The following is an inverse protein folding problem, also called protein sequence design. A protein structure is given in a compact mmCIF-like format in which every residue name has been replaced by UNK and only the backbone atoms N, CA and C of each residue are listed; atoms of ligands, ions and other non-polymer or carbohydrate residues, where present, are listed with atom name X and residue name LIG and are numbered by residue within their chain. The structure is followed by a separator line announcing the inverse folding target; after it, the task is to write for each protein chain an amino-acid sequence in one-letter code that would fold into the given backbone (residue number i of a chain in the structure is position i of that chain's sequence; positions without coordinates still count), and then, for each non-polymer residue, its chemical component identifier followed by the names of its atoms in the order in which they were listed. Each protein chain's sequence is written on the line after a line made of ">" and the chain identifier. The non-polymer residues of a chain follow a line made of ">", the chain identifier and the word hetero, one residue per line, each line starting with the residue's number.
data_IF_580392588942
#
_entry.id   IF_580392588942
#
_cell.length_a   1.000
_cell.length_b   1.000
_cell.length_c   1.000
_cell.angle_alpha   90.00
_cell.angle_beta   90.00
_cell.angle_gamma   90.00
#
_symmetry.space_group_name_H-M   'P 1'
#
loop_
_entity.id
_entity.type
_entity.pdbx_description
1 polymer ?
#
# COMPACT_ATOMS: atom_id res chain seq x y z
N UNK A 1 22.63 10.51 12.09
CA UNK A 1 23.73 10.99 11.23
C UNK A 1 22.79 11.34 9.66
N UNK A 2 22.80 12.19 9.19
CA UNK A 2 22.29 12.16 8.30
C UNK A 2 22.86 12.35 6.64
N UNK A 3 22.34 11.24 6.25
CA UNK A 3 23.07 10.41 4.33
C UNK A 3 22.79 12.08 3.20
N UNK A 4 24.46 12.05 3.16
CA UNK A 4 24.95 13.04 2.32
C UNK A 4 24.19 11.90 0.48
N UNK A 5 22.84 12.63 0.09
CA UNK A 5 22.58 11.69 -1.05
C UNK A 5 24.02 12.11 -2.33
N UNK A 6 24.66 13.23 -2.21
CA UNK A 6 25.74 13.37 -3.52
C UNK A 6 27.05 12.98 -3.52
N UNK A 7 27.22 11.75 -2.27
CA UNK A 7 28.50 11.65 -1.50
C UNK A 7 28.53 9.87 -1.62
N UNK A 8 27.33 9.54 -2.34
CA UNK A 8 26.46 8.26 -2.91
C UNK A 8 26.89 7.56 -4.04
N UNK A 9 27.56 6.05 -3.75
CA UNK A 9 27.57 5.42 -5.39
C UNK A 9 26.15 4.73 -5.32
N UNK A 10 25.23 5.75 -6.75
CA UNK A 10 24.06 5.11 -6.82
C UNK A 10 23.76 3.94 -8.06
N UNK A 11 23.15 2.88 -7.72
CA UNK A 11 23.36 1.40 -8.70
C UNK A 11 21.63 1.31 -8.77
N UNK A 12 21.56 0.54 -9.89
CA UNK A 12 20.28 0.00 -10.07
C UNK A 12 19.84 -1.05 -9.25
N UNK A 13 18.09 -1.00 -9.27
CA UNK A 13 17.89 -2.41 -8.17
C UNK A 13 16.96 -2.77 -8.70
N UNK A 14 16.56 -4.38 -8.78
CA UNK A 14 15.31 -4.67 -8.95
C UNK A 14 14.00 -4.36 -7.50
N UNK A 15 12.87 -4.01 -7.53
CA UNK A 15 11.59 -3.41 -6.93
C UNK A 15 11.89 -5.23 -6.63
N UNK A 16 11.24 -6.03 -7.33
CA UNK A 16 10.44 -7.63 -7.30
C UNK A 16 11.60 -8.50 -7.70
N UNK A 17 11.29 -9.64 -7.31
CA UNK A 17 11.56 -10.66 -7.94
C UNK A 17 12.66 -11.59 -7.09
N UNK A 18 12.95 -12.46 -8.09
CA UNK A 18 14.32 -13.38 -6.97
C UNK A 18 15.46 -12.38 -6.49
N UNK A 19 15.94 -11.41 -7.44
CA UNK A 19 16.61 -10.31 -7.02
C UNK A 19 16.15 -8.91 -6.92
N UNK A 20 14.70 -9.11 -6.60
CA UNK A 20 14.35 -8.14 -6.04
C UNK A 20 14.35 -7.31 -4.69
N UNK A 21 14.14 -6.46 -4.03
CA UNK A 21 14.79 -6.02 -2.79
C UNK A 21 13.29 -5.65 -1.76
N UNK A 22 12.27 -5.72 -2.77
CA UNK A 22 11.11 -5.70 -1.64
C UNK A 22 10.56 -7.14 -1.76
N UNK A 23 9.85 -7.52 -0.83
CA UNK A 23 8.52 -8.61 -0.39
C UNK A 23 7.70 -7.89 -1.12
N UNK A 24 7.11 -8.69 -2.19
CA UNK A 24 5.84 -8.12 -2.64
C UNK A 24 4.71 -9.66 -2.76
N UNK A 25 3.90 -8.83 -2.06
CA UNK A 25 2.40 -9.44 -2.11
C UNK A 25 0.96 -9.24 -2.31
N UNK A 26 0.52 -9.95 -2.65
CA UNK A 26 -1.25 -9.62 -2.48
C UNK A 26 -1.53 -9.41 -0.95
N UNK A 27 -2.63 -8.11 -0.59
CA UNK A 27 -2.88 -8.14 0.67
C UNK A 27 -3.61 -9.07 1.09
N UNK A 28 -3.64 -9.43 2.55
CA UNK A 28 -3.84 -10.08 3.49
C UNK A 28 -5.85 -10.51 3.29
N UNK A 29 -5.92 -9.28 3.41
CA UNK A 29 -8.23 -8.93 3.61
C UNK A 29 -8.67 -9.12 2.27
N UNK A 30 -8.48 -8.23 1.41
CA UNK A 30 -9.40 -8.22 0.08
C UNK A 30 -10.77 -8.35 0.27
N UNK A 31 -11.56 -7.36 0.95
CA UNK A 31 -12.64 -7.64 1.29
C UNK A 31 -13.75 -6.39 0.41
N UNK A 32 -14.47 -7.21 -0.19
CA UNK A 32 -16.02 -6.49 -0.64
C UNK A 32 -16.67 -5.53 0.32
N UNK A 33 -16.84 -4.57 -0.06
CA UNK A 33 -17.25 -3.25 0.60
C UNK A 33 -18.81 -4.31 1.37
N UNK A 34 -19.56 -4.66 0.60
CA UNK A 34 -20.80 -5.08 0.84
C UNK A 34 -20.77 -6.48 2.22
N UNK A 35 -19.23 -6.76 2.22
CA UNK A 35 -18.97 -7.69 3.13
C UNK A 35 -18.22 -7.18 4.53
N UNK A 36 -17.88 -5.85 4.73
CA UNK A 36 -17.21 -5.18 5.74
C UNK A 36 -18.31 -5.39 6.83
N UNK A 37 -17.99 -5.65 7.89
CA UNK A 37 -18.70 -4.63 9.41
C UNK A 37 -18.55 -3.43 9.74
N UNK A 38 -19.89 -2.62 9.23
CA UNK A 38 -19.68 -1.51 9.85
C UNK A 38 -20.39 -1.13 10.68
N UNK A 39 -20.55 -1.37 11.56
CA UNK A 39 -21.19 -1.36 13.14
C UNK A 39 -20.29 0.15 13.68
N UNK A 40 -21.30 0.94 13.60
CA UNK A 40 -21.18 2.08 14.76
C UNK A 40 -20.73 2.49 15.93
N UNK A 41 -20.61 1.52 16.59
CA UNK A 41 -20.32 1.37 18.10
C UNK A 41 -18.94 1.82 18.41
N UNK A 42 -18.93 3.00 18.69
CA UNK A 42 -17.85 4.34 18.86
C UNK A 42 -16.73 3.98 20.17
N UNK A 43 -16.96 2.75 20.84
CA UNK A 43 -16.26 2.09 21.35
C UNK A 43 -15.12 0.73 20.90
N UNK A 44 -15.09 0.75 19.49
CA UNK A 44 -14.45 -0.30 18.33
C UNK A 44 -13.25 0.73 18.36
N UNK A 45 -12.23 -0.15 17.95
CA UNK A 45 -11.11 0.85 17.45
C UNK A 45 -10.79 0.31 15.82
N UNK A 46 -11.02 2.19 15.57
CA UNK A 46 -11.33 2.05 13.74
C UNK A 46 -9.84 2.05 13.39
N UNK A 47 -10.68 0.92 12.20
CA UNK A 47 -8.91 0.49 11.43
C UNK A 47 -9.47 1.07 10.18
N UNK A 48 -8.11 1.41 9.35
CA UNK A 48 -8.17 2.03 8.18
C UNK A 48 -8.39 0.57 6.93
N UNK A 49 -10.08 1.25 6.13
CA UNK A 49 -9.83 0.35 4.87
C UNK A 49 -9.34 1.07 3.72
N UNK A 50 -8.15 0.63 3.47
CA UNK A 50 -7.27 0.60 2.09
C UNK A 50 -7.57 0.64 0.87
N UNK A 51 -8.07 0.98 -0.34
CA UNK A 51 -8.95 0.56 -1.22
C UNK A 51 -7.91 1.35 -2.57
N UNK A 52 -8.10 0.80 -3.74
CA UNK A 52 -7.21 1.76 -5.08
C UNK A 52 -8.03 3.18 -5.08
N UNK A 53 -8.58 3.41 -4.25
CA UNK A 53 -8.76 5.29 -4.29
C UNK A 53 -7.39 5.88 -4.16
N UNK A 54 -6.96 7.22 -4.96
CA UNK A 54 -6.04 7.88 -5.03
C UNK A 54 -6.45 8.96 -4.14
N UNK A 55 -7.55 8.92 -3.14
CA UNK A 55 -7.72 10.17 -2.10
C UNK A 55 -6.98 9.83 -1.20
N UNK A 56 -6.37 10.25 0.01
CA UNK A 56 -6.42 10.47 1.11
C UNK A 56 -5.42 9.12 1.16
N UNK A 57 -4.34 8.71 0.70
CA UNK A 57 -3.17 7.54 1.14
C UNK A 57 -4.04 6.41 1.03
N UNK A 58 -4.77 5.90 0.04
CA UNK A 58 -5.76 4.80 -0.28
C UNK A 58 -6.97 4.77 0.64
N UNK A 59 -6.94 5.60 1.70
CA UNK A 59 -7.86 5.16 2.74
C UNK A 59 -9.41 5.80 2.01
N UNK A 60 -10.13 4.32 2.42
CA UNK A 60 -11.57 5.01 1.82
C UNK A 60 -12.16 5.19 3.03
N UNK A 61 -12.68 4.83 4.27
CA UNK A 61 -12.80 5.03 5.23
C UNK A 61 -12.27 4.05 6.86
N UNK A 62 -12.81 4.20 7.49
CA UNK A 62 -12.71 3.28 8.60
C UNK A 62 -13.98 2.39 9.57
N UNK A 63 -13.27 1.39 9.35
CA UNK A 63 -14.05 0.32 9.35
C UNK A 63 -13.45 -0.02 11.34
N UNK A 64 -14.74 -0.98 11.77
CA UNK A 64 -14.05 -1.64 12.92
C UNK A 64 -13.64 -2.83 12.62
N UNK A 65 -12.57 -3.51 13.74
CA UNK A 65 -12.05 -4.15 13.82
C UNK A 65 -12.18 -5.66 13.30
N UNK A 66 -12.14 -6.68 11.90
CA UNK A 66 -13.10 -7.82 11.45
C UNK A 66 -12.59 -8.74 12.06
N UNK A 67 -12.02 -8.87 13.80
CA UNK A 67 -11.62 -10.61 14.44
C UNK A 67 -12.54 -11.12 13.80
N UNK A 68 -13.59 -11.37 14.02
CA UNK A 68 -14.69 -12.33 14.15
C UNK A 68 -14.89 -12.90 13.03
N UNK A 69 -13.81 -12.69 11.71
CA UNK A 69 -14.36 -13.02 10.41
C UNK A 69 -12.87 -13.66 9.73
N UNK A 70 -12.80 -14.27 8.42
CA UNK A 70 -11.85 -15.26 7.83
C UNK A 70 -10.88 -13.81 7.37
N UNK A 71 -10.87 -12.71 7.66
CA UNK A 71 -9.92 -11.54 7.51
C UNK A 71 -8.98 -11.15 7.99
N UNK A 72 -7.74 -11.06 7.85
CA UNK A 72 -6.68 -10.77 8.03
C UNK A 72 -6.17 -9.66 8.18
N UNK A 73 -5.49 -9.07 9.26
CA UNK A 73 -4.86 -6.91 9.46
C UNK A 73 -3.98 -7.52 8.84
N UNK A 74 -3.77 -6.80 7.71
CA UNK A 74 -2.17 -6.15 6.72
C UNK A 74 -1.11 -4.94 8.08
N UNK A 75 -0.21 -5.43 8.35
CA UNK A 75 0.44 -4.57 8.97
C UNK A 75 1.02 -3.25 8.51
N UNK A 76 2.13 -2.51 9.45
CA UNK A 76 1.93 -1.38 8.77
C UNK A 76 3.54 -0.88 8.67
N UNK A 77 4.30 0.49 8.18
CA UNK A 77 5.42 0.77 7.47
C UNK A 77 5.21 0.01 6.21
N UNK A 78 4.16 -0.09 5.18
CA UNK A 78 4.34 -0.54 3.83
C UNK A 78 4.15 0.29 3.10
N UNK A 79 4.49 -0.69 1.81
CA UNK A 79 3.53 0.42 0.82
C UNK A 79 2.89 -0.43 -0.16
N UNK A 80 1.38 0.19 -0.48
CA UNK A 80 0.31 -0.54 -1.05
C UNK A 80 0.52 0.49 -2.28
N UNK A 81 0.18 -0.61 -3.41
CA UNK A 81 -0.14 -0.35 -4.77
C UNK A 81 -1.42 -0.72 -5.08
N UNK A 82 -2.62 -0.10 -5.74
CA UNK A 82 -3.70 -0.29 -6.28
C UNK A 82 -3.56 -0.87 -7.94
N UNK A 83 -3.54 -1.71 -8.16
CA UNK A 83 -3.18 -2.40 -9.56
C UNK A 83 -3.69 -1.85 -10.68
N UNK A 84 -5.10 -1.72 -10.21
CA UNK A 84 -5.81 -1.14 -11.40
C UNK A 84 -5.68 0.60 -11.95
N UNK A 85 -5.58 1.28 -10.70
CA UNK A 85 -5.77 2.65 -10.10
C UNK A 85 -4.07 3.25 -10.60
N UNK A 86 -3.12 2.55 -10.43
CA UNK A 86 -1.57 2.30 -10.12
C UNK A 86 -1.79 3.26 -8.66
N UNK A 87 -2.22 3.64 -7.98
CA UNK A 87 -2.17 4.05 -6.69
C UNK A 87 -1.17 3.45 -5.92
N UNK A 88 0.11 4.79 -5.64
CA UNK A 88 0.82 3.92 -4.79
C UNK A 88 0.69 5.11 -3.59
N UNK A 89 1.10 4.42 -2.20
CA UNK A 89 0.83 4.82 -0.63
C UNK A 89 1.50 3.88 0.00
N UNK A 90 2.29 5.15 1.57
CA UNK A 90 2.96 4.11 2.26
C UNK A 90 1.51 3.98 3.80
N UNK A 91 1.16 3.25 4.07
CA UNK A 91 0.67 2.75 5.63
C UNK A 91 1.43 2.95 6.62
N UNK A 92 0.98 4.32 7.41
CA UNK A 92 1.94 4.06 8.54
C UNK A 92 0.70 3.41 9.67
N UNK A 93 -0.15 2.65 10.06
CA UNK A 93 -0.69 1.53 10.48
C UNK A 93 -1.40 0.94 9.84
N UNK A 94 -1.79 -0.23 10.39
CA UNK A 94 -2.30 -1.70 10.34
C UNK A 94 -3.13 -1.47 9.18
N UNK A 95 -4.35 -2.23 8.56
CA UNK A 95 -4.95 -1.60 7.97
C UNK A 95 -6.08 -3.24 7.46
N UNK A 96 -7.32 -2.79 6.91
CA UNK A 96 -7.79 -3.58 5.61
C UNK A 96 -7.78 -3.17 4.64
N UNK A 97 -7.76 -4.66 3.58
CA UNK A 97 -7.94 -3.68 1.99
C UNK A 97 -9.01 -4.03 1.42
N UNK A 98 -8.99 -3.58 0.34
CA UNK A 98 -10.46 -3.95 -0.79
C UNK A 98 -9.65 -4.80 -1.41
N UNK A 99 -10.43 -5.28 -2.79
CA UNK A 99 -10.00 -5.89 -3.79
C UNK A 99 -8.40 -5.46 -4.48
N UNK A 100 -7.65 -5.99 -4.66
CA UNK A 100 -6.21 -5.77 -6.24
C UNK A 100 -5.70 -4.93 -5.66
N UNK A 101 -5.22 -4.84 -4.12
CA UNK A 101 -3.89 -4.31 -3.35
C UNK A 101 -2.88 -5.19 -3.68
N UNK A 102 -1.64 -4.91 -4.04
CA UNK A 102 -0.10 -5.27 -3.39
C UNK A 102 0.00 -4.27 -2.49
N UNK A 103 1.32 -5.17 -1.80
CA UNK A 103 2.15 -4.69 -0.36
C UNK A 103 3.14 -4.86 -0.55
N UNK A 104 4.20 -4.11 -0.51
CA UNK A 104 5.27 -3.90 -1.03
C UNK A 104 5.73 -3.51 0.96
N UNK A 105 7.17 -4.91 0.90
CA UNK A 105 7.60 -4.62 2.32
C UNK A 105 9.32 -4.91 2.78
N UNK A 106 9.36 -4.00 3.51
CA UNK A 106 11.12 -4.12 3.37
C UNK A 106 11.48 -3.44 4.49
N UNK A 107 12.49 -4.14 5.69
CA UNK A 107 12.71 -4.39 7.02
C UNK A 107 13.09 -2.67 7.44
N UNK A 108 13.88 -2.22 6.90
CA UNK A 108 14.31 -0.66 6.82
C UNK A 108 13.22 0.69 6.14
N UNK A 109 11.98 0.02 5.99
CA UNK A 109 10.96 0.53 5.26
C UNK A 109 10.64 1.66 6.17
N UNK A 110 10.43 3.08 6.20
CA UNK A 110 9.77 3.82 7.70
C UNK A 110 9.03 4.94 6.08
N UNK A 111 8.43 5.69 7.32
CA UNK A 111 7.75 7.05 6.17
C UNK A 111 8.65 8.04 5.38
N UNK A 112 9.76 8.11 5.51
CA UNK A 112 10.76 8.93 4.76
C UNK A 112 11.62 8.10 3.55
N UNK A 113 11.72 6.86 4.17
CA UNK A 113 12.27 5.79 2.87
C UNK A 113 11.40 5.57 2.21
N UNK A 114 10.14 5.34 2.59
CA UNK A 114 8.89 5.00 1.79
C UNK A 114 8.82 6.15 0.76
N UNK A 115 8.42 7.37 1.01
CA UNK A 115 8.16 9.05 0.09
C UNK A 115 9.58 8.85 -0.64
N UNK A 116 10.53 8.46 -0.63
CA UNK A 116 11.60 8.54 -1.26
C UNK A 116 11.71 7.50 -2.52
N UNK A 117 11.21 6.09 -2.34
CA UNK A 117 10.63 5.27 -3.08
C UNK A 117 9.70 5.16 -4.07
N UNK A 118 8.79 5.52 -2.63
CA UNK A 118 7.22 5.47 -3.70
C UNK A 118 7.32 7.01 -4.87
N UNK A 119 8.48 7.99 -4.90
CA UNK A 119 8.83 8.99 -6.13
C UNK A 119 9.39 8.24 -7.24
N UNK A 120 10.18 7.20 -7.14
CA UNK A 120 11.34 6.02 -7.61
C UNK A 120 9.81 5.53 -8.39
N UNK A 121 9.13 4.56 -7.85
CA UNK A 121 7.97 3.51 -8.13
C UNK A 121 6.55 4.80 -8.80
N UNK A 122 6.45 5.78 -8.95
CA UNK A 122 5.63 6.67 -9.51
C UNK A 122 5.82 7.17 -10.82
N UNK A 123 7.64 7.72 -10.79
CA UNK A 123 8.16 7.78 -12.40
C UNK A 123 8.35 6.80 -13.13
N UNK A 124 8.44 5.33 -12.78
CA UNK A 124 8.61 4.10 -13.00
C UNK A 124 6.77 3.61 -13.77
N UNK A 125 5.79 3.32 -13.23
CA UNK A 125 4.64 3.57 -13.41
C UNK A 125 4.54 4.48 -14.77
N UNK A 126 4.41 5.60 -14.88
CA UNK A 126 4.23 6.39 -15.32
C UNK A 126 4.71 5.88 -17.17
N UNK A 127 5.92 5.40 -16.80
CA UNK A 127 6.39 5.00 -18.11
C UNK A 127 5.59 3.31 -18.50
N UNK A 128 4.52 2.98 -17.99
CA UNK A 128 3.77 1.67 -17.85
C UNK A 128 1.89 2.20 -18.27
N UNK A 129 2.26 3.21 -17.76
CA UNK A 129 1.04 3.81 -17.96
C UNK A 129 0.28 3.51 -19.34
N UNK A 130 -0.69 2.27 -19.59
CA UNK A 130 -0.62 2.14 -21.09
C UNK A 130 -1.76 3.14 -21.21
N UNK A 131 -1.98 4.17 -21.53
CA UNK A 131 -3.05 4.95 -22.60
C UNK A 131 -3.98 5.53 -21.78
N UNK A 132 -4.46 5.36 -20.46
CA UNK A 132 -5.78 6.29 -19.66
C UNK A 132 -7.31 5.90 -19.56
N UNK A 133 -7.38 4.75 -20.61
CA UNK A 133 -8.83 4.33 -20.93
C UNK A 133 -8.90 2.86 -21.57
N UNK A 134 -8.87 2.34 -20.47
CA UNK A 134 -8.81 0.65 -20.44
C UNK A 134 -9.12 -0.01 -19.72
N UNK A 135 -10.10 -0.18 -19.16
CA UNK A 135 -10.78 -1.67 -18.63
C UNK A 135 -11.90 -1.06 -18.15
N UNK A 136 -13.01 -0.81 -18.05
CA UNK A 136 -14.53 -0.67 -17.58
C UNK A 136 -14.67 -2.41 -18.11
#
# INVERSE_FOLDING_TARGET
>A
MMLNLVSQNWAEFFIGGKDGIFKIASSTSGIDKNKLDLSKDENLSRIPYITRTELQNGISFFIANQENTKYKIDENKVITIGLDTQTIFFQPHKFYTGQNIQVLRHTKLNKFTAHFIISLLKVQMAKFNWGGNGAT
#
